data_IF_375405469052
#
_entry.id   IF_375405469052
#
_cell.length_a   1.000
_cell.length_b   1.000
_cell.length_c   1.000
_cell.angle_alpha   90.00
_cell.angle_beta   90.00
_cell.angle_gamma   90.00
#
_symmetry.space_group_name_H-M   'P 1'
#
loop_
_entity.id
_entity.type
_entity.pdbx_description
1 polymer ?
#
# COMPACT_ATOMS: atom_id res chain seq x y z
N UNK A 1 -48.16 49.78 19.11
CA UNK A 1 -49.20 48.76 19.72
C UNK A 1 -49.01 47.55 18.67
N UNK A 2 -48.09 45.98 19.24
CA UNK A 2 -48.62 45.13 18.97
C UNK A 2 -47.99 44.56 17.36
N UNK A 3 -46.84 43.61 17.21
CA UNK A 3 -46.41 42.96 17.01
C UNK A 3 -47.19 41.91 16.39
N UNK A 4 -47.79 40.53 15.47
CA UNK A 4 -47.95 39.26 15.26
C UNK A 4 -46.73 38.55 14.83
N UNK A 5 -46.47 37.87 15.31
CA UNK A 5 -45.60 36.71 15.18
C UNK A 5 -45.42 36.07 13.60
N UNK A 6 -44.57 35.07 13.45
CA UNK A 6 -44.50 33.76 12.71
C UNK A 6 -43.19 33.02 13.74
N UNK A 7 -43.33 32.02 14.05
CA UNK A 7 -42.95 31.53 14.47
C UNK A 7 -41.60 30.38 13.70
N UNK A 8 -40.68 30.53 14.01
CA UNK A 8 -39.98 28.87 13.36
C UNK A 8 -39.52 28.37 14.37
N UNK A 9 -39.42 27.18 14.42
CA UNK A 9 -39.39 25.90 15.42
C UNK A 9 -37.86 25.83 14.89
N UNK A 10 -36.88 25.91 15.73
CA UNK A 10 -35.72 25.89 15.75
C UNK A 10 -35.09 24.77 17.27
N UNK A 11 -34.76 23.48 17.10
CA UNK A 11 -34.31 22.49 18.02
C UNK A 11 -33.22 23.14 18.91
N UNK A 12 -33.18 22.96 20.04
CA UNK A 12 -32.16 23.50 20.81
C UNK A 12 -31.44 22.17 21.38
N UNK A 13 -30.44 21.81 20.38
CA UNK A 13 -29.40 20.95 21.09
C UNK A 13 -28.32 21.49 22.21
N UNK A 14 -28.07 20.93 23.28
CA UNK A 14 -26.63 21.00 24.13
C UNK A 14 -28.17 21.62 25.56
N UNK A 15 -28.15 20.58 26.25
CA UNK A 15 -28.01 20.24 27.37
C UNK A 15 -27.01 19.08 28.25
N UNK A 16 -26.33 19.93 29.27
CA UNK A 16 -25.36 19.11 29.96
C UNK A 16 -25.60 18.12 30.96
N UNK A 17 -24.73 16.98 30.56
CA UNK A 17 -24.82 15.79 32.24
C UNK A 17 -23.82 15.82 32.97
N UNK A 18 -23.78 16.36 34.08
CA UNK A 18 -22.85 16.35 35.08
C UNK A 18 -22.08 14.73 35.32
N UNK A 19 -20.93 14.72 35.36
CA UNK A 19 -19.87 13.96 35.97
C UNK A 19 -19.75 13.27 37.52
N UNK A 20 -20.64 12.22 37.45
CA UNK A 20 -20.13 11.78 38.82
C UNK A 20 -18.93 11.30 39.27
N UNK A 21 -18.63 11.62 40.64
CA UNK A 21 -17.35 11.45 41.67
C UNK A 21 -17.34 10.33 41.79
N UNK A 22 -15.53 9.14 41.53
CA UNK A 22 -15.53 8.07 42.31
C UNK A 22 -15.03 8.22 43.79
N UNK A 23 -16.13 7.06 44.05
CA UNK A 23 -15.84 6.77 45.63
C UNK A 23 -15.19 5.14 45.65
N UNK A 24 -13.85 4.94 46.44
CA UNK A 24 -13.34 4.14 46.66
C UNK A 24 -14.47 3.24 47.55
N UNK A 25 -13.91 1.64 47.44
CA UNK A 25 -13.80 0.42 48.45
C UNK A 25 -13.76 -1.01 47.84
N UNK A 26 -13.79 -2.06 48.08
CA UNK A 26 -12.76 -2.45 48.93
C UNK A 26 -11.54 -3.75 48.39
N UNK A 27 -10.88 -3.95 48.91
CA UNK A 27 -9.60 -5.40 48.66
C UNK A 27 -10.69 -6.57 49.23
N UNK A 28 -10.88 -6.91 48.14
CA UNK A 28 -11.63 -8.46 47.99
C UNK A 28 -10.23 -9.61 47.08
N UNK A 29 -9.91 -10.29 47.73
CA UNK A 29 -8.60 -11.43 47.38
C UNK A 29 -9.67 -12.30 46.44
N UNK A 30 -9.30 -12.19 45.23
CA UNK A 30 -10.12 -12.94 44.17
C UNK A 30 -9.56 -14.08 43.85
N UNK A 31 -10.37 -15.19 43.94
CA UNK A 31 -10.18 -16.55 43.68
C UNK A 31 -9.98 -16.74 41.98
N UNK A 32 -8.88 -17.48 41.83
CA UNK A 32 -8.02 -18.16 40.76
C UNK A 32 -8.26 -17.74 40.00
N UNK A 33 -8.49 -17.06 38.30
CA UNK A 33 -8.75 -16.62 37.12
C UNK A 33 -8.55 -18.16 36.96
N UNK A 34 -10.02 -18.14 35.93
CA UNK A 34 -9.49 -18.99 35.07
C UNK A 34 -8.65 -19.31 33.65
N UNK A 35 -7.70 -18.59 33.61
CA UNK A 35 -6.66 -18.44 33.39
C UNK A 35 -5.47 -20.13 33.50
N UNK A 36 -5.73 -20.16 34.97
CA UNK A 36 -5.21 -21.13 35.35
C UNK A 36 -5.63 -22.65 34.93
N UNK A 37 -7.19 -22.62 34.85
CA UNK A 37 -7.73 -23.83 34.82
C UNK A 37 -7.60 -23.73 33.02
N UNK A 38 -7.46 -23.23 32.46
CA UNK A 38 -7.26 -23.56 31.08
C UNK A 38 -5.62 -23.59 30.11
N UNK A 39 -5.06 -23.85 31.38
CA UNK A 39 -3.62 -24.31 30.87
C UNK A 39 -3.03 -23.12 30.01
N UNK A 40 -3.15 -21.72 30.10
CA UNK A 40 -2.71 -20.31 29.43
C UNK A 40 -1.91 -19.74 29.95
N UNK A 41 -0.40 -20.75 29.97
CA UNK A 41 0.54 -20.41 30.41
C UNK A 41 1.35 -18.99 30.01
N UNK A 42 1.33 -18.24 30.85
CA UNK A 42 1.99 -16.77 30.71
C UNK A 42 3.41 -17.10 30.44
N UNK A 43 4.02 -16.86 29.32
CA UNK A 43 5.46 -16.52 29.24
C UNK A 43 6.38 -17.89 29.13
N UNK A 44 7.64 -17.92 28.20
CA UNK A 44 8.88 -18.62 27.65
C UNK A 44 8.88 -19.95 27.07
N UNK A 45 8.09 -20.12 25.95
CA UNK A 45 9.11 -20.88 24.83
C UNK A 45 8.66 -20.50 23.52
N UNK A 46 10.20 -20.24 23.15
CA UNK A 46 10.28 -19.21 22.12
C UNK A 46 9.84 -20.05 20.85
N UNK A 47 9.43 -19.12 19.93
CA UNK A 47 8.94 -19.75 18.25
C UNK A 47 9.76 -20.41 17.91
N UNK A 48 10.89 -21.84 18.14
CA UNK A 48 11.98 -22.24 17.85
C UNK A 48 12.29 -23.73 17.58
N UNK A 49 11.69 -23.82 16.11
CA UNK A 49 12.67 -25.24 15.71
C UNK A 49 11.45 -26.60 15.60
N UNK A 50 10.53 -26.50 14.40
CA UNK A 50 10.03 -27.86 14.69
C UNK A 50 9.29 -28.40 13.24
N UNK A 51 9.70 -27.41 12.42
CA UNK A 51 8.88 -27.73 10.58
C UNK A 51 9.06 -26.12 10.12
N UNK A 52 9.98 -26.03 8.87
CA UNK A 52 9.86 -24.89 8.68
C UNK A 52 8.81 -24.51 8.23
N UNK A 53 8.38 -23.30 8.70
CA UNK A 53 6.91 -22.33 7.87
C UNK A 53 7.92 -22.08 6.60
N UNK A 54 7.88 -22.75 5.92
CA UNK A 54 7.94 -22.51 4.44
C UNK A 54 7.80 -21.34 4.25
N UNK A 55 8.59 -20.36 4.18
CA UNK A 55 7.85 -19.74 3.16
C UNK A 55 7.29 -19.68 1.89
N UNK A 56 6.23 -19.83 1.52
CA UNK A 56 5.63 -20.04 0.36
C UNK A 56 6.22 -18.92 -0.86
N UNK A 57 7.03 -19.59 -1.40
CA UNK A 57 7.50 -18.60 -2.53
C UNK A 57 6.14 -17.71 -3.74
N UNK A 58 6.11 -16.53 -3.09
CA UNK A 58 4.98 -16.15 -3.73
C UNK A 58 4.76 -16.45 -5.66
N UNK A 59 4.00 -17.34 -5.40
CA UNK A 59 3.45 -17.61 -7.02
C UNK A 59 3.32 -16.52 -7.95
N UNK A 60 4.02 -16.46 -9.16
CA UNK A 60 4.05 -15.35 -10.18
C UNK A 60 2.55 -15.59 -10.65
N UNK A 61 1.84 -14.84 -10.53
CA UNK A 61 0.67 -14.42 -11.13
C UNK A 61 0.30 -13.71 -12.33
N UNK A 62 -0.34 -13.05 -13.19
CA UNK A 62 -0.20 -12.08 -14.59
C UNK A 62 -0.98 -10.99 -13.18
N UNK A 63 0.00 -10.12 -13.06
CA UNK A 63 0.03 -8.93 -12.17
C UNK A 63 -0.35 -8.02 -12.89
N UNK A 64 -1.10 -7.66 -14.12
CA UNK A 64 -1.30 -7.17 -15.27
C UNK A 64 -3.36 -6.61 -14.66
N UNK A 65 -3.43 -7.25 -14.09
CA UNK A 65 -4.86 -6.29 -13.72
C UNK A 65 -4.60 -5.50 -12.27
N UNK A 66 -3.55 -5.91 -11.88
CA UNK A 66 -3.12 -4.45 -10.65
C UNK A 66 -2.93 -2.98 -11.20
N UNK A 67 -2.92 -2.66 -12.34
CA UNK A 67 -3.02 -1.70 -13.18
C UNK A 67 -4.65 -1.67 -13.04
N UNK A 68 -4.76 -0.38 -12.89
CA UNK A 68 -6.51 -0.27 -12.40
C UNK A 68 -6.64 0.45 -13.59
N UNK A 69 -8.10 0.38 -13.80
CA UNK A 69 -8.82 1.68 -14.97
C UNK A 69 -8.66 2.69 -14.06
N UNK A 70 -8.43 3.01 -12.86
CA UNK A 70 -7.75 4.74 -12.22
C UNK A 70 -6.27 4.98 -12.73
N UNK A 71 -5.92 4.16 -12.63
CA UNK A 71 -4.23 4.55 -13.12
C UNK A 71 -4.21 4.84 -14.32
N UNK A 72 -4.60 4.32 -15.38
CA UNK A 72 -4.55 4.75 -16.93
C UNK A 72 -5.82 5.79 -17.40
N UNK A 73 -6.53 5.74 -15.81
CA UNK A 73 -7.09 6.89 -16.41
C UNK A 73 -6.24 7.99 -16.02
N UNK A 74 -5.75 8.26 -14.87
CA UNK A 74 -4.96 9.51 -14.46
C UNK A 74 -3.78 9.59 -15.17
N UNK A 75 -3.36 8.36 -16.18
CA UNK A 75 -1.87 8.56 -17.27
C UNK A 75 -2.36 9.38 -18.11
N UNK A 76 -3.73 8.86 -18.76
CA UNK A 76 -4.62 9.69 -20.12
C UNK A 76 -4.75 10.83 -19.77
N UNK A 77 -5.62 11.23 -18.69
CA UNK A 77 -5.78 12.47 -18.27
C UNK A 77 -4.50 13.36 -18.38
N UNK A 78 -3.21 13.07 -17.56
CA UNK A 78 -1.58 13.81 -17.63
C UNK A 78 -1.66 14.09 -19.02
N UNK A 79 -2.57 12.80 -19.81
CA UNK A 79 -2.13 13.04 -21.61
C UNK A 79 -2.74 13.83 -22.32
N UNK A 80 -3.83 14.45 -21.58
CA UNK A 80 -4.69 15.45 -22.25
C UNK A 80 -5.91 14.73 -22.93
N UNK A 81 -5.64 13.65 -22.40
CA UNK A 81 -7.45 12.68 -23.20
C UNK A 81 -8.94 13.06 -22.47
N UNK A 82 -9.68 13.66 -23.54
CA UNK A 82 -11.24 14.10 -23.16
C UNK A 82 -12.06 13.07 -22.96
N UNK A 83 -12.43 11.80 -23.32
CA UNK A 83 -12.97 11.05 -23.24
C UNK A 83 -12.03 9.63 -23.92
N UNK A 84 -12.46 8.05 -23.44
CA UNK A 84 -11.83 6.98 -23.60
C UNK A 84 -13.24 6.04 -23.68
N UNK A 85 -12.79 5.47 -24.68
CA UNK A 85 -13.72 4.39 -24.93
C UNK A 85 -13.13 2.92 -23.82
N UNK A 86 -14.07 1.95 -23.81
CA UNK A 86 -14.08 1.28 -22.31
C UNK A 86 -12.73 0.27 -23.21
N UNK A 87 -12.56 -0.74 -24.39
CA UNK A 87 -11.91 -1.02 -24.65
C UNK A 87 -9.95 -0.76 -24.46
N UNK A 88 -9.89 0.36 -25.05
CA UNK A 88 -8.18 1.18 -24.46
C UNK A 88 -8.16 0.55 -23.02
N UNK A 89 -8.81 0.30 -21.99
CA UNK A 89 -7.93 -0.31 -20.82
C UNK A 89 -7.53 -1.64 -21.15
N UNK A 90 -8.02 -2.52 -22.07
CA UNK A 90 -7.28 -3.52 -21.63
C UNK A 90 -6.23 -3.43 -23.26
N UNK A 91 -5.97 -2.66 -23.96
CA UNK A 91 -5.07 -2.60 -25.33
C UNK A 91 -3.73 -1.63 -24.49
N UNK A 92 -4.02 -0.89 -23.23
CA UNK A 92 -2.90 -0.44 -22.85
C UNK A 92 -2.39 -1.51 -22.01
N UNK A 93 -2.79 -1.93 -21.26
CA UNK A 93 -2.33 -3.22 -20.69
C UNK A 93 -1.66 -3.90 -21.33
N UNK A 94 -1.93 -4.36 -22.56
CA UNK A 94 -1.05 -5.17 -23.61
C UNK A 94 0.01 -4.58 -23.52
N UNK A 95 -0.16 -3.08 -24.45
CA UNK A 95 1.05 -2.11 -24.60
C UNK A 95 2.11 -2.33 -23.88
N UNK A 96 1.89 -2.28 -22.32
CA UNK A 96 2.62 -1.80 -21.33
C UNK A 96 3.23 -2.74 -20.77
N UNK A 97 2.35 -4.37 -21.13
CA UNK A 97 3.05 -5.33 -20.98
C UNK A 97 4.32 -5.33 -22.07
N UNK A 98 3.91 -5.15 -23.06
CA UNK A 98 5.14 -5.75 -24.15
C UNK A 98 6.19 -4.67 -24.29
N UNK A 99 6.05 -3.50 -23.92
CA UNK A 99 7.01 -2.39 -23.51
C UNK A 99 7.82 -2.79 -22.79
N UNK A 100 7.44 -3.16 -21.32
CA UNK A 100 8.62 -3.85 -20.09
C UNK A 100 8.78 -4.97 -20.97
N UNK A 101 8.50 -6.23 -21.51
CA UNK A 101 9.14 -7.01 -21.95
C UNK A 101 10.29 -6.48 -22.78
N UNK A 102 9.76 -5.79 -23.80
CA UNK A 102 11.14 -5.29 -24.36
C UNK A 102 12.46 -4.70 -23.70
N UNK A 103 12.29 -4.23 -22.83
CA UNK A 103 13.19 -3.42 -21.73
C UNK A 103 13.57 -4.29 -20.68
N UNK A 104 13.02 -4.72 -19.90
CA UNK A 104 13.61 -5.96 -19.17
C UNK A 104 14.49 -7.62 -19.86
N UNK A 105 13.76 -7.25 -21.36
CA UNK A 105 15.22 -8.22 -22.04
C UNK A 105 16.59 -7.97 -22.39
N UNK A 106 16.23 -6.40 -22.55
CA UNK A 106 17.29 -6.41 -22.79
C UNK A 106 18.35 -5.84 -21.61
N UNK A 107 17.92 -5.17 -20.84
CA UNK A 107 18.29 -5.49 -19.34
C UNK A 107 19.04 -6.32 -18.55
N UNK A 108 18.08 -7.52 -19.18
CA UNK A 108 18.63 -8.92 -18.47
C UNK A 108 20.07 -9.37 -19.46
N UNK A 109 20.19 -8.97 -20.88
CA UNK A 109 21.42 -9.35 -21.50
C UNK A 109 22.60 -8.97 -21.17
N UNK A 110 22.44 -7.42 -20.31
CA UNK A 110 23.55 -6.72 -20.17
C UNK A 110 24.45 -7.57 -18.70
N UNK A 111 23.36 -7.47 -17.71
CA UNK A 111 23.01 -8.33 -16.60
C UNK A 111 24.25 -9.77 -16.78
N UNK A 112 23.65 -10.59 -17.30
CA UNK A 112 24.27 -11.47 -17.70
C UNK A 112 25.66 -11.50 -18.39
N UNK A 113 25.84 -10.78 -19.58
CA UNK A 113 26.73 -10.41 -19.82
C UNK A 113 28.32 -9.98 -18.67
N UNK A 114 27.85 -9.24 -17.74
CA UNK A 114 28.45 -8.98 -16.28
C UNK A 114 28.65 -9.82 -15.57
N UNK A 115 28.00 -10.89 -15.77
CA UNK A 115 28.23 -12.20 -14.78
C UNK A 115 27.63 -11.93 -13.40
N UNK A 116 26.64 -10.49 -13.32
CA UNK A 116 25.91 -10.57 -12.07
C UNK A 116 24.58 -11.31 -11.91
N UNK A 117 23.50 -11.39 -10.86
CA UNK A 117 22.51 -12.05 -10.79
C UNK A 117 21.44 -10.78 -10.26
N UNK A 118 21.83 -9.49 -10.11
CA UNK A 118 21.33 -8.43 -9.55
C UNK A 118 21.34 -7.39 -10.25
N UNK A 119 19.91 -6.81 -11.04
CA UNK A 119 19.36 -5.80 -11.95
C UNK A 119 19.93 -4.39 -11.10
N UNK A 120 21.32 -3.65 -10.99
CA UNK A 120 21.45 -2.60 -10.93
C UNK A 120 20.69 -1.30 -11.49
N UNK A 121 20.65 -0.24 -11.04
CA UNK A 121 20.11 1.15 -11.45
C UNK A 121 21.15 1.44 -12.97
N UNK A 122 22.27 1.56 -12.80
CA UNK A 122 22.73 1.30 -14.51
C UNK A 122 22.43 0.29 -15.27
N UNK A 123 21.82 -0.37 -15.21
CA UNK A 123 21.88 -1.08 -15.82
C UNK A 123 20.39 -0.58 -16.88
N UNK A 124 19.74 -0.23 -15.94
CA UNK A 124 18.07 0.35 -16.37
C UNK A 124 18.81 1.88 -17.27
N UNK A 125 19.61 2.55 -16.87
CA UNK A 125 19.70 3.86 -17.37
C UNK A 125 20.51 3.61 -18.89
N UNK A 126 21.72 2.95 -19.01
CA UNK A 126 22.04 2.19 -20.03
C UNK A 126 21.24 1.52 -21.01
N UNK A 127 20.02 0.79 -20.55
CA UNK A 127 19.30 0.63 -21.85
C UNK A 127 18.23 1.07 -21.74
N UNK A 128 17.91 2.23 -21.35
CA UNK A 128 16.98 3.39 -21.98
C UNK A 128 17.95 4.22 -22.64
N UNK A 129 18.82 4.36 -22.58
CA UNK A 129 19.92 5.42 -23.25
C UNK A 129 19.90 5.09 -24.44
N UNK A 130 20.34 3.43 -24.27
CA UNK A 130 20.45 2.57 -25.98
C UNK A 130 19.12 2.54 -27.29
N UNK A 131 17.90 2.57 -26.24
CA UNK A 131 15.98 3.04 -26.48
C UNK A 131 16.25 4.15 -27.19
N UNK A 132 17.08 5.37 -27.12
CA UNK A 132 16.70 6.74 -26.97
C UNK A 132 15.50 7.27 -26.26
N UNK A 133 15.92 6.45 -25.24
CA UNK A 133 14.77 7.52 -24.04
C UNK A 133 15.41 7.29 -22.26
N UNK A 134 16.02 8.37 -22.71
CA UNK A 134 17.24 8.29 -21.14
C UNK A 134 16.29 9.02 -20.10
N UNK A 135 16.19 8.53 -19.04
CA UNK A 135 16.04 8.89 -17.57
C UNK A 135 17.29 9.26 -16.53
N UNK A 136 16.63 10.57 -16.20
CA UNK A 136 17.64 11.33 -15.32
C UNK A 136 17.24 11.09 -13.66
N UNK A 137 18.09 11.77 -13.11
CA UNK A 137 17.97 11.90 -11.31
C UNK A 137 18.39 10.80 -10.74
N UNK A 138 18.91 9.59 -11.15
CA UNK A 138 19.55 8.26 -10.77
C UNK A 138 20.34 7.94 -10.63
N UNK A 139 21.16 8.90 -11.17
CA UNK A 139 22.96 8.91 -11.09
C UNK A 139 23.54 8.80 -9.29
N UNK A 140 24.57 7.87 -9.45
CA UNK A 140 24.82 7.74 -7.87
C UNK A 140 25.09 9.27 -7.41
N UNK A 141 25.51 10.16 -8.40
CA UNK A 141 25.45 11.72 -7.67
C UNK A 141 24.61 12.20 -6.40
N UNK A 142 23.30 11.71 -6.97
CA UNK A 142 22.00 12.06 -6.18
C UNK A 142 21.41 11.29 -4.89
N UNK A 143 22.29 10.28 -4.60
CA UNK A 143 22.16 9.12 -3.26
C UNK A 143 22.60 9.94 -1.96
N UNK A 144 23.27 10.99 -2.16
CA UNK A 144 24.05 11.53 -0.76
C UNK A 144 23.25 12.89 -0.67
N UNK A 145 22.47 13.60 -1.13
CA UNK A 145 21.66 15.00 -0.78
C UNK A 145 20.42 15.07 -0.27
N UNK A 146 20.27 14.71 0.83
CA UNK A 146 19.16 14.58 1.65
C UNK A 146 18.91 15.27 3.10
#
# INVERSE_FOLDING_TARGET
MNEHSRQFTGIPRFGGTARPTASSSTVGQSPASRATQLGIGLGSKGLGRGKSFKRHKKVLRDTIQSVTKGDIRRLARRGGVKRMSANIYDDIRAVLKQRLEVILRNIVAVVEYQGRKTVGVTDVIFTLNRLGRPIYGFDPSFQGQR
#
